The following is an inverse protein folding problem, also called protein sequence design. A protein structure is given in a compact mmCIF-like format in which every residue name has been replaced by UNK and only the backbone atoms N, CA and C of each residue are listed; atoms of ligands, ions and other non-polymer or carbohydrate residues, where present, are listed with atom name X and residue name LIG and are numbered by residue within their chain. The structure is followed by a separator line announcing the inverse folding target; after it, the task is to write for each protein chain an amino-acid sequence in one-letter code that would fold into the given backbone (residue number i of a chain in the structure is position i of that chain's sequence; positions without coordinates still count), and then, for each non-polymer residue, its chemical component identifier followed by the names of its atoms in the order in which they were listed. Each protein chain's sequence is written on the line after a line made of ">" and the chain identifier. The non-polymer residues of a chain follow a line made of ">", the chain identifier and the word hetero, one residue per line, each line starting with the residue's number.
data_IF_031673176015
#
_entry.id   IF_031673176015
#
_cell.length_a   1.000
_cell.length_b   1.000
_cell.length_c   1.000
_cell.angle_alpha   90.00
_cell.angle_beta   90.00
_cell.angle_gamma   90.00
#
_symmetry.space_group_name_H-M   'P 1'
#
loop_
_entity.id
_entity.type
_entity.pdbx_description
1 polymer ?
#
# COMPACT_ATOMS: atom_id res chain seq x y z
N UNK A 1 11.20 -6.73 14.34
CA UNK A 1 9.88 -6.99 14.02
C UNK A 1 9.81 -8.84 14.42
N UNK A 2 10.08 -9.97 13.28
CA UNK A 2 10.21 -11.04 13.34
C UNK A 2 10.55 -11.56 14.59
N UNK A 3 11.16 -11.25 15.43
CA UNK A 3 11.62 -11.74 16.45
C UNK A 3 10.64 -11.64 17.74
N UNK A 4 9.30 -10.85 17.34
CA UNK A 4 8.04 -10.74 17.93
C UNK A 4 6.87 -11.29 17.60
N UNK A 5 7.33 -12.45 16.32
CA UNK A 5 6.09 -12.96 15.96
C UNK A 5 5.98 -14.04 16.88
N UNK A 6 4.66 -14.83 16.84
CA UNK A 6 4.58 -16.35 17.36
C UNK A 6 5.15 -17.53 16.61
N UNK A 7 5.20 -18.20 17.39
CA UNK A 7 5.80 -19.99 16.42
C UNK A 7 4.72 -20.27 15.24
N UNK A 8 4.97 -20.72 14.28
CA UNK A 8 4.06 -20.97 12.92
C UNK A 8 3.64 -19.35 12.02
N UNK A 9 3.86 -18.81 12.80
CA UNK A 9 3.28 -17.27 11.91
C UNK A 9 4.23 -16.81 10.88
N UNK A 10 3.45 -15.71 9.82
CA UNK A 10 3.91 -15.66 8.92
C UNK A 10 4.04 -14.32 8.77
N UNK A 11 5.20 -13.80 8.13
CA UNK A 11 5.40 -12.41 7.62
C UNK A 11 4.91 -12.27 6.15
N UNK A 12 4.21 -11.39 6.13
CA UNK A 12 3.99 -10.84 4.33
C UNK A 12 4.07 -9.51 4.15
N UNK A 13 5.10 -9.38 3.19
CA UNK A 13 5.92 -8.83 3.13
C UNK A 13 5.57 -8.29 1.07
N UNK A 14 4.71 -6.90 1.14
CA UNK A 14 4.30 -5.97 0.24
C UNK A 14 5.01 -4.92 -0.40
N UNK A 15 6.01 -4.92 -0.30
CA UNK A 15 7.28 -3.51 -0.66
C UNK A 15 8.28 -3.66 -0.28
N UNK A 16 9.00 -2.55 -0.41
CA UNK A 16 10.64 -2.16 -0.23
C UNK A 16 11.13 -0.85 -0.45
N UNK A 17 10.47 -0.04 0.60
CA UNK A 17 11.34 1.27 0.68
C UNK A 17 12.42 1.60 1.01
N UNK A 18 13.15 1.24 1.86
CA UNK A 18 14.57 0.75 2.21
C UNK A 18 15.30 0.46 1.09
N UNK A 19 14.84 0.06 0.46
CA UNK A 19 15.73 -0.56 -1.03
C UNK A 19 16.35 -1.63 -0.45
N UNK A 20 16.43 -2.29 0.73
CA UNK A 20 17.28 -3.05 1.34
C UNK A 20 16.74 -4.68 1.24
N UNK A 21 17.34 -6.12 1.07
CA UNK A 21 16.73 -7.36 1.13
C UNK A 21 15.92 -7.81 2.20
N UNK A 22 15.51 -8.12 2.72
CA UNK A 22 14.84 -8.75 3.90
C UNK A 22 15.75 -10.11 4.20
N UNK A 23 16.57 -9.40 5.81
CA UNK A 23 17.36 -10.67 6.27
C UNK A 23 16.71 -11.37 7.46
N UNK A 24 16.75 -12.61 7.43
CA UNK A 24 16.01 -13.57 8.35
C UNK A 24 16.71 -14.08 8.93
N UNK A 25 16.91 -14.07 10.64
CA UNK A 25 17.48 -15.31 10.82
C UNK A 25 17.25 -16.87 10.75
N UNK A 26 18.25 -18.12 10.43
CA UNK A 26 18.06 -18.88 10.26
C UNK A 26 16.77 -19.66 11.60
N UNK A 27 17.67 -19.27 12.69
CA UNK A 27 16.49 -19.65 14.02
C UNK A 27 15.07 -19.62 13.59
N UNK A 28 15.02 -18.30 13.27
CA UNK A 28 13.49 -18.02 13.41
C UNK A 28 12.67 -18.81 12.10
N UNK A 29 13.34 -19.48 11.06
CA UNK A 29 12.92 -20.39 10.04
C UNK A 29 12.45 -21.63 10.53
N UNK A 30 13.71 -22.04 11.33
CA UNK A 30 14.33 -23.99 11.91
C UNK A 30 13.19 -24.00 13.25
N UNK A 31 13.28 -23.31 14.38
CA UNK A 31 12.80 -23.35 15.87
C UNK A 31 11.47 -22.71 15.53
N UNK A 32 11.13 -21.98 14.95
CA UNK A 32 10.00 -20.88 15.00
C UNK A 32 8.80 -21.58 14.33
N UNK A 33 9.15 -22.38 12.96
CA UNK A 33 8.28 -22.80 11.77
C UNK A 33 7.84 -20.87 11.23
N UNK A 34 8.34 -19.91 10.90
CA UNK A 34 8.39 -18.49 10.78
C UNK A 34 8.23 -18.88 8.49
N UNK A 35 7.09 -18.60 8.74
CA UNK A 35 6.28 -18.58 7.49
C UNK A 35 7.02 -17.04 6.58
N UNK A 36 7.57 -16.67 5.17
CA UNK A 36 7.67 -15.68 4.60
C UNK A 36 7.41 -15.37 3.17
N UNK A 37 6.58 -14.89 2.89
CA UNK A 37 5.82 -14.57 1.32
C UNK A 37 5.66 -12.93 1.14
N UNK A 38 5.57 -12.89 -0.64
CA UNK A 38 5.52 -12.13 -0.90
C UNK A 38 3.71 -11.29 -0.62
N UNK A 39 2.94 -10.38 -1.03
CA UNK A 39 1.96 -10.41 -1.73
C UNK A 39 1.90 -8.60 -2.86
N UNK A 40 1.54 -9.11 -3.73
CA UNK A 40 1.23 -8.22 -4.70
C UNK A 40 0.09 -7.87 -4.83
N UNK A 41 -1.04 -6.61 -4.85
CA UNK A 41 -1.99 -6.29 -5.21
C UNK A 41 -2.76 -6.24 -6.74
N UNK A 42 -1.34 -6.49 -7.50
CA UNK A 42 -1.86 -6.49 -8.87
C UNK A 42 -1.47 -7.59 -9.40
N UNK A 43 -0.95 -8.49 -8.96
CA UNK A 43 -0.60 -10.29 -9.24
C UNK A 43 -1.77 -10.65 -8.55
N UNK A 44 -2.54 -10.58 -7.79
CA UNK A 44 -3.85 -11.19 -7.09
C UNK A 44 -4.95 -11.03 -8.20
N UNK A 45 -4.58 -9.21 -8.47
CA UNK A 45 -5.92 -8.82 -8.78
C UNK A 45 -6.19 -9.08 -10.83
N UNK A 46 -4.83 -9.50 -11.06
CA UNK A 46 -4.94 -10.13 -12.87
C UNK A 46 -5.39 -11.73 -12.69
N UNK A 47 -5.27 -12.45 -10.97
CA UNK A 47 -5.77 -13.84 -11.22
C UNK A 47 -7.49 -13.67 -10.43
N UNK A 48 -7.36 -12.81 -9.94
CA UNK A 48 -9.16 -12.50 -8.95
C UNK A 48 -9.85 -12.74 -10.36
N UNK A 49 -11.10 -13.61 -9.99
CA UNK A 49 -12.30 -14.03 -10.97
C UNK A 49 -13.28 -12.07 -10.50
N UNK A 50 -14.12 -11.69 -11.45
CA UNK A 50 -14.92 -10.62 -11.67
C UNK A 50 -15.64 -10.51 -10.21
N UNK A 51 -16.13 -11.67 -9.98
CA UNK A 51 -17.19 -11.83 -8.65
C UNK A 51 -16.34 -11.86 -7.21
N UNK A 52 -15.04 -12.19 -7.09
CA UNK A 52 -14.04 -12.29 -6.07
C UNK A 52 -13.94 -10.73 -5.88
N UNK A 53 -13.21 -10.37 -6.74
CA UNK A 53 -12.51 -8.58 -6.89
C UNK A 53 -13.90 -7.47 -6.42
N UNK A 54 -15.10 -7.89 -7.02
CA UNK A 54 -16.18 -7.56 -6.54
C UNK A 54 -16.83 -7.32 -5.12
N UNK A 55 -16.68 -8.36 -4.64
CA UNK A 55 -16.98 -9.06 -2.96
C UNK A 55 -15.83 -8.45 -2.35
N UNK A 56 -14.64 -8.35 -3.03
CA UNK A 56 -13.47 -7.61 -1.84
C UNK A 56 -13.91 -6.56 -1.66
N UNK A 57 -13.97 -5.49 -3.17
CA UNK A 57 -14.78 -4.26 -2.70
C UNK A 57 -15.67 -3.78 -1.89
N UNK A 58 -17.01 -4.70 -2.16
CA UNK A 58 -17.94 -4.57 -1.34
C UNK A 58 -17.73 -4.60 0.10
N UNK A 59 -16.51 -5.49 0.36
CA UNK A 59 -16.10 -5.37 2.06
C UNK A 59 -15.45 -4.03 2.12
N UNK A 60 -14.94 -3.39 1.24
CA UNK A 60 -13.84 -2.29 1.54
C UNK A 60 -15.09 -0.62 1.86
N UNK A 61 -15.93 -1.08 1.06
CA UNK A 61 -17.70 -0.36 1.10
C UNK A 61 -18.22 -0.17 2.29
N UNK A 62 -18.75 -1.56 2.89
CA UNK A 62 -19.01 -1.67 4.09
C UNK A 62 -18.34 -1.25 5.83
N UNK A 63 -16.81 -1.16 5.50
CA UNK A 63 -15.83 -0.78 6.30
C UNK A 63 -15.88 0.52 6.64
N UNK A 64 -16.24 1.20 5.44
CA UNK A 64 -16.28 2.89 4.91
C UNK A 64 -17.88 3.12 5.65
N UNK A 65 -19.04 2.85 5.15
CA UNK A 65 -20.26 2.96 5.80
C UNK A 65 -20.52 2.47 7.54
N UNK A 66 -19.84 1.76 7.80
CA UNK A 66 -20.07 1.57 9.24
C UNK A 66 -18.50 2.49 10.15
N UNK A 67 -18.14 3.83 9.79
CA UNK A 67 -17.23 4.13 10.26
C UNK A 67 -15.49 3.87 10.34
N UNK A 68 -15.34 2.23 10.16
CA UNK A 68 -14.44 1.57 10.58
C UNK A 68 -13.03 1.73 9.44
N UNK A 69 -13.37 2.24 8.19
CA UNK A 69 -12.45 2.82 7.32
C UNK A 69 -12.33 4.07 6.85
N UNK A 70 -11.87 5.11 7.58
CA UNK A 70 -11.53 6.60 7.18
C UNK A 70 -10.80 6.92 5.99
N UNK A 71 -10.91 7.84 5.48
CA UNK A 71 -10.24 8.58 4.54
C UNK A 71 -9.14 8.89 5.09
N UNK A 72 -7.61 9.19 4.27
CA UNK A 72 -5.98 9.92 4.98
C UNK A 72 -5.84 10.78 5.16
N UNK A 73 -5.90 11.27 6.73
CA UNK A 73 -5.56 12.86 7.02
C UNK A 73 -5.06 13.89 6.75
N UNK A 74 -4.13 12.97 6.15
CA UNK A 74 -3.16 13.82 5.24
C UNK A 74 -3.09 13.57 3.55
N UNK A 75 -4.57 13.95 2.82
CA UNK A 75 -4.56 13.83 1.85
C UNK A 75 -4.03 15.39 1.15
N UNK A 76 -3.56 15.48 0.03
CA UNK A 76 -3.76 17.07 -0.90
C UNK A 76 -4.60 16.99 -1.86
N UNK A 77 -5.60 17.39 -2.29
CA UNK A 77 -6.01 17.83 -3.60
C UNK A 77 -5.50 18.71 -4.73
N UNK A 78 -4.79 18.17 -5.81
CA UNK A 78 -4.08 19.11 -6.64
C UNK A 78 -5.25 19.42 -7.61
N UNK A 79 -5.84 20.85 -7.90
CA UNK A 79 -6.41 21.31 -9.63
C UNK A 79 -5.63 21.47 -10.24
N UNK A 80 -6.13 21.13 -11.51
CA UNK A 80 -5.09 20.89 -12.52
C UNK A 80 -6.18 21.93 -13.68
N UNK A 81 -6.68 22.68 -13.08
CA UNK A 81 -7.95 23.73 -14.23
C UNK A 81 -6.98 25.04 -14.85
N UNK A 82 -5.49 24.94 -14.84
CA UNK A 82 -4.79 25.93 -15.24
C UNK A 82 -3.94 25.58 -16.23
N UNK A 83 -3.54 26.72 -17.29
CA UNK A 83 -2.23 26.40 -18.51
C UNK A 83 -1.30 25.74 -17.69
N UNK A 84 -1.18 26.01 -16.80
CA UNK A 84 0.18 25.56 -15.75
C UNK A 84 0.38 23.74 -15.00
N UNK A 85 -1.04 23.52 -15.84
CA UNK A 85 -1.48 21.94 -14.92
C UNK A 85 0.05 21.02 -15.18
N UNK A 86 0.44 20.81 -16.63
CA UNK A 86 1.74 20.18 -16.59
C UNK A 86 2.72 20.11 -16.03
N UNK A 87 3.25 21.71 -15.36
CA UNK A 87 4.24 21.73 -14.17
C UNK A 87 3.56 21.44 -13.04
N UNK A 88 2.44 21.98 -12.59
CA UNK A 88 1.85 21.45 -11.25
C UNK A 88 2.07 19.61 -11.55
N UNK A 89 1.74 19.29 -12.09
CA UNK A 89 1.55 17.78 -11.86
C UNK A 89 3.76 17.30 -12.19
N UNK A 90 4.07 18.21 -12.86
CA UNK A 90 6.04 17.92 -12.82
C UNK A 90 6.40 17.80 -11.23
N UNK A 91 5.77 19.29 -10.79
CA UNK A 91 6.51 19.16 -9.32
C UNK A 91 5.98 18.70 -8.65
N UNK A 92 4.46 18.53 -8.03
CA UNK A 92 3.73 17.04 -7.26
C UNK A 92 4.46 15.88 -7.89
N UNK A 93 4.72 15.48 -8.28
CA UNK A 93 5.64 14.64 -9.02
C UNK A 93 7.24 14.06 -8.02
N UNK A 94 7.49 15.23 -8.28
CA UNK A 94 8.66 15.08 -7.52
C UNK A 94 9.37 15.42 -6.56
N UNK A 95 7.95 15.87 -5.69
CA UNK A 95 7.95 16.12 -4.42
C UNK A 95 7.27 14.74 -3.77
N UNK A 96 6.18 14.25 -4.44
CA UNK A 96 5.96 12.85 -3.92
C UNK A 96 7.11 11.51 -4.30
N UNK A 97 7.65 11.94 -5.06
CA UNK A 97 8.66 10.66 -5.44
C UNK A 97 10.26 11.30 -4.43
N UNK A 98 10.14 12.17 -3.47
CA UNK A 98 11.47 12.33 -2.80
C UNK A 98 11.71 11.28 -1.39
N UNK A 99 10.36 10.66 -1.42
CA UNK A 99 10.40 9.55 -0.01
C UNK A 99 10.27 10.48 1.21
N UNK A 100 9.80 11.63 1.14
CA UNK A 100 9.63 13.14 2.39
C UNK A 100 8.21 13.33 1.98
N UNK A 101 7.44 13.47 1.50
CA UNK A 101 6.42 13.80 1.31
C UNK A 101 5.36 13.78 2.33
N UNK A 102 5.41 13.24 3.06
CA UNK A 102 4.59 12.51 4.29
C UNK A 102 3.24 13.13 3.95
N UNK A 103 2.43 12.93 2.84
CA UNK A 103 0.71 13.19 2.18
C UNK A 103 0.44 12.60 1.04
N UNK A 104 -0.24 12.09 1.06
CA UNK A 104 -1.07 11.64 -0.60
C UNK A 104 -1.28 12.80 -1.45
N UNK A 105 -0.92 13.02 -2.85
CA UNK A 105 -1.51 13.68 -3.34
C UNK A 105 -2.58 13.16 -4.53
N UNK A 106 -3.66 14.19 -4.65
CA UNK A 106 -4.80 13.07 -5.69
C UNK A 106 -5.14 14.08 -6.66
N UNK A 107 -4.61 14.52 -7.81
CA UNK A 107 -4.78 15.05 -8.82
C UNK A 107 -6.75 15.12 -9.23
N UNK A 108 -7.08 16.18 -9.18
CA UNK A 108 -8.49 16.53 -9.85
C UNK A 108 -8.55 17.27 -11.15
N UNK A 109 -9.31 16.64 -11.69
CA UNK A 109 -9.46 17.14 -13.27
C UNK A 109 -10.59 17.83 -12.79
N UNK A 110 -10.84 19.67 -13.41
CA UNK A 110 -12.27 19.86 -13.83
C UNK A 110 -12.10 20.75 -15.07
#
# INVERSE_FOLDING_TARGET
>A
MMKWMSNGSRLITYGGMSMKPLVVPTSLLIFRDLKLEGFMLTNWRMKASKSEYREMLEDLVRLIDRGHLLEHEHATIVDLNSHLAEKTVRETVKQSMSGRAGRKFLFRFI
#
